data_IF_065285082356
#
_entry.id   IF_065285082356
#
_cell.length_a   1.000
_cell.length_b   1.000
_cell.length_c   1.000
_cell.angle_alpha   90.00
_cell.angle_beta   90.00
_cell.angle_gamma   90.00
#
_symmetry.space_group_name_H-M   'P 1'
#
loop_
_entity.id
_entity.type
_entity.pdbx_description
1 polymer ?
#
# COMPACT_ATOMS: atom_id res chain seq x y z
N UNK A 1 -0.32 -5.85 -19.89
CA UNK A 1 -0.15 -6.45 -18.43
C UNK A 1 1.31 -7.39 -18.80
N UNK A 2 2.40 -7.17 -17.88
CA UNK A 2 3.72 -8.05 -18.05
C UNK A 2 2.67 -9.31 -17.97
N UNK A 3 3.12 -10.68 -18.51
CA UNK A 3 2.40 -12.36 -18.40
C UNK A 3 3.87 -12.82 -17.64
N UNK A 4 3.39 -13.22 -16.55
CA UNK A 4 4.77 -14.00 -15.20
C UNK A 4 4.39 -15.86 -15.90
N UNK A 5 5.16 -16.35 -16.67
CA UNK A 5 4.81 -18.02 -17.17
C UNK A 5 5.03 -18.66 -15.73
N UNK A 6 3.61 -19.58 -16.09
CA UNK A 6 3.53 -20.44 -14.85
C UNK A 6 2.91 -20.03 -13.89
N UNK A 7 2.18 -18.87 -13.43
CA UNK A 7 1.47 -18.46 -13.01
C UNK A 7 -0.19 -18.22 -13.34
N UNK A 8 -1.15 -19.02 -12.11
CA UNK A 8 -2.30 -19.29 -12.87
C UNK A 8 -3.00 -17.89 -11.51
N UNK A 9 -3.82 -17.56 -12.08
CA UNK A 9 -4.36 -16.66 -11.20
C UNK A 9 -6.03 -16.74 -11.12
N UNK A 10 -6.26 -16.58 -10.13
CA UNK A 10 -7.87 -17.25 -9.20
C UNK A 10 -8.42 -16.01 -8.59
N UNK A 11 -9.68 -15.60 -9.07
CA UNK A 11 -10.70 -14.62 -8.30
C UNK A 11 -11.17 -15.22 -7.07
N UNK A 12 -11.24 -14.57 -6.03
CA UNK A 12 -11.77 -15.24 -4.49
C UNK A 12 -12.47 -13.85 -3.82
N UNK A 13 -13.31 -13.96 -3.14
CA UNK A 13 -13.14 -12.95 -1.88
C UNK A 13 -12.30 -12.78 -1.88
N UNK A 14 -12.05 -11.76 -0.80
CA UNK A 14 -10.86 -11.30 -0.40
C UNK A 14 -10.54 -11.41 1.14
N UNK A 15 -11.44 -11.88 1.98
CA UNK A 15 -11.34 -12.38 3.05
C UNK A 15 -11.32 -14.01 3.06
N UNK A 16 -11.81 -15.09 2.20
CA UNK A 16 -11.38 -16.18 1.99
C UNK A 16 -9.60 -16.27 1.76
N UNK A 17 -9.34 -15.05 1.15
CA UNK A 17 -8.05 -15.51 0.93
C UNK A 17 -6.78 -15.99 1.90
N UNK A 18 -6.45 -15.63 2.71
CA UNK A 18 -5.95 -15.69 4.20
C UNK A 18 -6.03 -17.40 4.48
N UNK A 19 -7.29 -18.03 4.38
CA UNK A 19 -7.30 -19.34 4.44
C UNK A 19 -6.99 -20.03 3.32
N UNK A 20 -6.86 -20.51 2.30
CA UNK A 20 -6.51 -20.37 0.81
C UNK A 20 -5.24 -20.75 0.67
N UNK A 21 -4.41 -19.50 1.50
CA UNK A 21 -3.07 -19.69 0.92
C UNK A 21 -2.54 -20.15 2.42
N UNK A 22 -3.10 -20.40 3.35
CA UNK A 22 -3.14 -21.20 4.69
C UNK A 22 -3.55 -22.75 4.59
N UNK A 23 -4.13 -22.88 4.07
CA UNK A 23 -4.39 -24.53 3.47
C UNK A 23 -3.81 -24.93 2.02
N UNK A 24 -3.26 -24.04 1.59
CA UNK A 24 -2.36 -24.59 0.64
C UNK A 24 -2.49 -24.47 -1.02
N UNK A 25 -4.07 -24.21 -1.12
CA UNK A 25 -5.04 -24.47 -1.92
C UNK A 25 -4.54 -23.10 -2.98
N UNK A 26 -3.77 -22.22 -2.76
CA UNK A 26 -3.08 -21.46 -3.73
C UNK A 26 -1.75 -20.90 -2.92
N UNK A 27 -0.35 -21.00 -3.42
CA UNK A 27 0.29 -20.14 -3.22
C UNK A 27 1.07 -18.92 -2.52
N UNK A 28 0.34 -18.33 -2.99
CA UNK A 28 0.57 -16.72 -2.76
C UNK A 28 -1.46 -16.28 -2.82
N UNK A 29 -1.70 -14.58 -2.11
CA UNK A 29 -2.75 -14.37 -2.57
C UNK A 29 -2.73 -12.64 -1.90
N UNK A 30 -3.42 -11.90 -3.12
CA UNK A 30 -3.25 -10.57 -2.76
C UNK A 30 -4.57 -10.08 -1.78
N UNK A 31 -4.26 -9.81 -0.55
CA UNK A 31 -6.02 -9.42 0.44
C UNK A 31 -5.39 -8.10 0.82
N UNK A 32 -6.68 -7.68 1.87
CA UNK A 32 -6.48 -6.41 2.61
C UNK A 32 -5.64 -6.98 4.16
N UNK A 33 -4.52 -6.68 4.58
CA UNK A 33 -3.77 -6.74 5.98
C UNK A 33 -5.01 -6.56 7.14
N UNK A 34 -6.03 -5.92 7.12
CA UNK A 34 -7.46 -5.92 7.75
C UNK A 34 -7.66 -7.22 8.18
N UNK A 35 -8.01 -7.99 7.09
CA UNK A 35 -8.25 -9.84 6.48
C UNK A 35 -7.52 -10.90 7.01
N UNK A 36 -6.22 -10.42 6.80
CA UNK A 36 -5.24 -11.50 7.65
C UNK A 36 -5.10 -11.32 8.81
N UNK A 37 -5.23 -10.35 9.25
CA UNK A 37 -5.02 -9.49 11.02
C UNK A 37 -6.65 -10.00 11.87
N UNK A 38 -7.80 -10.51 10.85
CA UNK A 38 -8.72 -10.58 11.04
C UNK A 38 -8.63 -12.25 12.20
N UNK A 39 -8.30 -12.86 11.38
CA UNK A 39 -7.79 -14.35 11.42
C UNK A 39 -7.40 -14.66 13.20
N UNK A 40 -6.34 -13.85 13.54
CA UNK A 40 -5.90 -13.54 14.80
C UNK A 40 -4.66 -14.84 15.29
N UNK A 41 -4.16 -14.74 13.51
CA UNK A 41 -3.32 -15.85 13.80
C UNK A 41 -1.79 -14.93 13.15
N UNK A 42 -1.25 -13.89 13.77
CA UNK A 42 -0.34 -13.63 13.65
C UNK A 42 1.03 -13.69 12.85
N UNK A 43 1.69 -14.95 13.37
CA UNK A 43 3.02 -15.60 13.21
C UNK A 43 2.65 -16.74 12.77
N UNK A 44 1.58 -16.98 11.66
CA UNK A 44 1.35 -18.56 11.36
C UNK A 44 2.47 -18.15 9.82
N UNK A 45 3.59 -19.15 9.66
CA UNK A 45 4.11 -19.27 8.21
C UNK A 45 3.43 -19.44 7.04
N UNK A 46 2.36 -20.22 7.36
CA UNK A 46 1.45 -20.93 5.91
C UNK A 46 0.21 -19.31 5.40
N UNK A 47 0.59 -18.15 6.32
CA UNK A 47 0.07 -16.97 5.56
C UNK A 47 0.59 -16.13 6.31
N UNK A 48 1.86 -15.53 5.72
CA UNK A 48 2.66 -15.00 6.25
C UNK A 48 3.00 -13.60 4.70
N UNK A 49 2.83 -12.49 5.53
CA UNK A 49 3.11 -11.11 3.95
C UNK A 49 4.50 -10.96 3.66
N UNK A 50 5.19 -11.19 2.39
CA UNK A 50 5.99 -11.16 1.73
C UNK A 50 6.36 -9.57 1.12
N UNK A 51 4.75 -8.97 0.49
CA UNK A 51 4.93 -7.79 0.37
C UNK A 51 3.72 -6.98 0.96
N UNK A 52 4.37 -5.71 1.70
CA UNK A 52 3.42 -4.97 2.72
C UNK A 52 2.47 -3.77 1.94
N UNK A 53 2.85 -3.16 0.65
CA UNK A 53 2.41 -1.98 0.00
C UNK A 53 2.11 -2.28 -1.43
N UNK A 54 1.20 -2.81 -2.04
CA UNK A 54 0.74 -2.99 -3.51
C UNK A 54 0.20 -0.96 -3.89
N UNK A 55 0.53 0.20 -2.48
CA UNK A 55 -0.11 1.47 -3.13
C UNK A 55 -1.64 1.31 -3.57
N UNK A 56 -2.11 0.83 -2.83
CA UNK A 56 -3.62 0.44 -2.90
C UNK A 56 -4.25 0.37 -1.95
N UNK A 57 -6.25 0.68 -1.73
CA UNK A 57 -6.56 -0.15 -0.70
C UNK A 57 -5.87 0.12 0.82
N UNK A 58 -5.83 1.72 1.21
CA UNK A 58 -5.51 1.95 2.26
C UNK A 58 -6.62 2.89 2.83
N UNK A 59 -6.65 2.43 4.35
CA UNK A 59 -7.99 2.54 4.68
C UNK A 59 -7.45 2.23 6.11
N UNK A 60 -8.30 2.55 6.89
CA UNK A 60 -8.15 2.82 8.41
C UNK A 60 -9.41 2.16 9.18
N UNK A 61 -9.39 0.79 9.64
CA UNK A 61 -10.09 0.51 10.83
C UNK A 61 -10.89 1.22 12.16
N UNK A 62 -11.72 1.87 11.99
CA UNK A 62 -11.87 3.09 13.27
C UNK A 62 -12.67 3.15 14.09
N UNK A 63 -13.03 3.17 15.36
CA UNK A 63 -14.25 3.27 16.16
C UNK A 63 -14.99 5.03 15.44
N UNK A 64 -16.46 4.70 15.40
CA UNK A 64 -17.39 5.70 14.92
C UNK A 64 -18.39 6.10 16.04
N UNK A 65 -18.90 7.08 16.83
CA UNK A 65 -20.00 7.36 17.19
C UNK A 65 -20.68 7.71 16.65
N UNK A 66 -21.98 8.07 16.76
CA UNK A 66 -23.10 8.87 16.43
C UNK A 66 -22.61 10.27 16.77
N UNK A 67 -22.98 11.38 16.29
CA UNK A 67 -22.21 12.37 16.09
C UNK A 67 -23.07 13.35 17.65
N UNK A 68 -24.12 12.58 17.69
CA UNK A 68 -25.38 13.26 19.25
C UNK A 68 -24.27 12.66 20.17
N UNK A 69 -23.19 12.19 20.01
CA UNK A 69 -23.01 11.44 21.41
C UNK A 69 -21.48 12.80 22.12
N UNK A 70 -22.29 14.05 22.41
CA UNK A 70 -21.90 15.08 22.26
C UNK A 70 -20.03 14.94 23.42
N UNK A 71 -20.54 14.17 24.40
CA UNK A 71 -19.71 14.03 25.69
C UNK A 71 -18.36 12.46 25.26
N UNK A 72 -18.52 12.44 23.85
CA UNK A 72 -17.67 10.83 23.16
C UNK A 72 -16.74 11.33 22.15
N UNK A 73 -15.53 12.06 22.77
CA UNK A 73 -14.32 12.47 21.70
C UNK A 73 -13.00 11.52 21.85
N UNK A 74 -13.09 10.65 22.30
CA UNK A 74 -11.95 9.73 22.63
C UNK A 74 -12.41 8.29 22.81
N UNK A 75 -11.31 7.20 22.78
CA UNK A 75 -11.65 5.99 23.80
C UNK A 75 -11.60 5.69 25.16
N UNK A 76 -11.11 6.93 25.42
CA UNK A 76 -11.30 7.06 27.09
C UNK A 76 -12.62 7.36 26.94
N UNK A 77 -13.36 8.71 26.84
CA UNK A 77 -14.80 8.78 27.14
C UNK A 77 -15.75 7.68 26.42
N UNK A 78 -15.35 6.74 25.57
CA UNK A 78 -16.25 5.40 25.08
C UNK A 78 -16.29 4.53 25.91
N UNK A 79 -14.78 4.74 27.25
CA UNK A 79 -14.61 3.26 28.48
C UNK A 79 -15.50 3.59 29.04
N UNK A 80 -15.70 5.05 29.78
CA UNK A 80 -16.44 5.63 30.73
C UNK A 80 -17.83 5.73 30.27
N UNK A 81 -18.79 5.83 29.15
CA UNK A 81 -19.73 5.24 28.80
C UNK A 81 -19.78 4.01 28.84
N UNK A 82 -19.11 2.89 28.34
CA UNK A 82 -19.72 1.29 28.50
C UNK A 82 -19.37 1.17 30.09
N UNK A 83 -18.48 1.56 30.64
CA UNK A 83 -18.54 1.37 32.42
C UNK A 83 -20.17 2.01 32.70
N UNK A 84 -20.58 3.27 32.20
CA UNK A 84 -22.05 3.91 33.24
C UNK A 84 -23.39 3.34 32.67
N UNK A 85 -23.13 2.73 31.25
CA UNK A 85 -24.41 1.62 30.88
C UNK A 85 -24.19 0.13 31.57
N UNK A 86 -23.40 -0.23 32.17
CA UNK A 86 -22.94 -1.53 32.59
C UNK A 86 -23.65 -1.23 34.12
N UNK A 87 -23.28 -0.41 34.70
CA UNK A 87 -24.18 -0.13 35.88
C UNK A 87 -25.61 -0.28 35.85
N UNK A 88 -26.15 0.19 34.66
CA UNK A 88 -27.20 0.31 34.52
C UNK A 88 -27.96 -1.16 33.74
N UNK A 89 -27.14 -1.84 33.74
CA UNK A 89 -27.35 -3.59 33.13
C UNK A 89 -28.00 -3.21 31.90
N UNK A 90 -26.81 -2.29 30.98
CA UNK A 90 -27.15 -2.87 29.87
C UNK A 90 -25.48 -2.66 29.18
N UNK A 91 -25.36 -3.27 28.18
CA UNK A 91 -24.33 -3.71 27.28
C UNK A 91 -24.26 -2.82 26.11
N UNK A 92 -23.06 -1.77 25.71
CA UNK A 92 -23.18 -1.16 24.27
C UNK A 92 -23.01 -2.24 23.24
N UNK A 93 -23.38 -2.21 22.45
CA UNK A 93 -23.63 -2.66 20.90
C UNK A 93 -23.01 -2.27 19.68
N UNK A 94 -21.52 -3.04 19.12
CA UNK A 94 -20.60 -2.71 18.30
C UNK A 94 -21.16 -3.29 16.98
N UNK A 95 -21.50 -2.45 16.03
CA UNK A 95 -20.79 -3.25 14.44
C UNK A 95 -20.24 -3.17 13.88
N UNK A 96 -19.61 -4.17 13.36
CA UNK A 96 -18.33 -4.33 12.85
C UNK A 96 -18.21 -5.57 11.50
N UNK A 97 -17.45 -5.69 10.48
CA UNK A 97 -17.07 -6.68 10.19
C UNK A 97 -16.12 -7.09 10.50
N UNK A 98 -15.29 -7.21 11.11
CA UNK A 98 -13.64 -7.15 11.54
C UNK A 98 -14.11 -7.39 13.50
N UNK A 99 -14.42 -8.79 13.56
CA UNK A 99 -15.06 -8.82 15.46
C UNK A 99 -13.92 -9.56 16.34
N UNK A 100 -12.98 -9.93 15.47
CA UNK A 100 -11.77 -10.46 16.07
C UNK A 100 -10.75 -8.63 16.55
N UNK A 101 -11.04 -8.29 15.64
CA UNK A 101 -9.70 -6.97 15.81
C UNK A 101 -10.28 -5.86 16.54
N UNK A 102 -11.88 -6.02 16.32
CA UNK A 102 -13.14 -5.11 17.31
C UNK A 102 -12.38 -5.20 18.78
N UNK A 103 -12.63 -6.64 19.05
CA UNK A 103 -12.94 -7.12 20.36
C UNK A 103 -11.73 -7.17 21.06
N UNK A 104 -10.34 -7.29 20.47
CA UNK A 104 -8.98 -6.88 20.91
C UNK A 104 -8.74 -5.96 21.26
N UNK A 105 -9.47 -4.92 20.30
CA UNK A 105 -8.91 -3.21 20.57
C UNK A 105 -9.69 -2.58 21.74
N UNK A 106 -10.94 -2.98 21.55
CA UNK A 106 -11.84 -2.81 22.98
C UNK A 106 -11.26 -3.49 24.31
N UNK A 107 -10.64 -4.56 24.55
CA UNK A 107 -10.51 -5.14 25.68
C UNK A 107 -9.02 -4.42 26.23
N UNK A 108 -7.96 -3.93 25.17
CA UNK A 108 -6.61 -3.07 25.53
C UNK A 108 -7.08 -1.93 25.96
N UNK A 109 -8.66 -1.11 25.79
CA UNK A 109 -8.63 0.04 26.30
C UNK A 109 -10.01 0.18 27.57
N UNK A 110 -9.92 -1.44 28.01
CA UNK A 110 -10.58 -1.60 29.40
C UNK A 110 -12.10 -1.81 29.45
N UNK A 111 -12.91 -1.52 27.92
CA UNK A 111 -13.65 -2.02 27.52
C UNK A 111 -14.03 -3.21 27.60
N UNK A 112 -14.66 -4.17 28.39
CA UNK A 112 -14.92 -5.34 28.41
C UNK A 112 -16.68 -5.93 28.40
N UNK A 113 -17.57 -4.84 28.34
CA UNK A 113 -18.94 -4.98 28.29
C UNK A 113 -19.43 -4.28 27.02
N UNK A 114 -19.32 -5.31 26.19
CA UNK A 114 -20.02 -5.05 25.06
C UNK A 114 -20.87 -5.99 24.07
N UNK A 115 -21.65 -5.53 23.12
CA UNK A 115 -21.67 -6.65 22.29
C UNK A 115 -21.33 -6.83 20.79
N UNK A 116 -20.58 -7.85 20.61
CA UNK A 116 -20.50 -7.68 18.67
C UNK A 116 -22.12 -7.67 17.74
N UNK A 117 -22.46 -7.16 16.83
CA UNK A 117 -23.25 -7.10 16.01
C UNK A 117 -22.41 -7.61 14.33
N UNK A 118 -21.96 -8.35 14.05
CA UNK A 118 -22.15 -8.94 13.13
C UNK A 118 -22.55 -8.22 12.19
N UNK A 119 -21.51 -7.40 10.56
CA UNK A 119 -22.46 -6.96 10.02
C UNK A 119 -21.58 -7.22 8.59
N UNK A 120 -22.45 -7.47 7.50
CA UNK A 120 -21.72 -8.27 5.86
C UNK A 120 -22.24 -6.73 5.20
N UNK A 121 -21.10 -5.41 5.48
CA UNK A 121 -21.51 -4.44 4.59
C UNK A 121 -22.44 -3.20 5.18
N UNK A 122 -22.43 -2.43 4.86
CA UNK A 122 -23.26 -1.30 5.43
C UNK A 122 -23.40 -0.96 6.63
N UNK A 123 -21.50 -1.29 7.29
CA UNK A 123 -21.53 -0.83 9.12
C UNK A 123 -21.99 -0.15 9.37
N UNK A 124 -21.87 1.47 9.14
CA UNK A 124 -21.91 2.61 9.22
C UNK A 124 -23.57 2.95 9.64
N UNK A 125 -24.14 2.42 8.65
CA UNK A 125 -25.89 2.72 8.55
C UNK A 125 -26.37 2.05 10.25
N UNK A 126 -25.80 1.26 10.75
CA UNK A 126 -26.12 -0.09 12.08
C UNK A 126 -26.77 0.83 13.03
N UNK A 127 -26.12 2.14 13.76
CA UNK A 127 -26.66 3.19 14.84
C UNK A 127 -27.65 4.00 14.55
N UNK A 128 -28.36 4.24 12.81
CA UNK A 128 -28.92 4.69 12.06
C UNK A 128 -30.30 4.12 12.47
N UNK A 129 -30.03 2.57 12.01
CA UNK A 129 -30.50 1.87 12.09
C UNK A 129 -31.65 1.45 12.99
N UNK A 130 -30.26 1.90 14.79
CA UNK A 130 -31.17 1.07 16.11
C UNK A 130 -30.61 -0.37 16.33
N UNK A 131 -29.63 -0.81 15.32
CA UNK A 131 -29.22 -2.08 15.01
C UNK A 131 -27.87 -2.75 16.33
N UNK A 132 -26.75 -1.27 16.09
CA UNK A 132 -25.71 -0.83 16.92
C UNK A 132 -25.75 0.36 17.73
N UNK A 133 -25.12 0.58 19.15
CA UNK A 133 -24.84 1.66 19.59
C UNK A 133 -23.82 2.25 18.69
N UNK A 134 -22.31 2.12 18.25
CA UNK A 134 -21.23 2.73 17.91
C UNK A 134 -21.11 1.51 16.57
N UNK A 135 -19.98 1.80 15.99
CA UNK A 135 -19.48 1.13 15.12
C UNK A 135 -17.69 0.90 14.83
N UNK A 136 -17.07 -0.23 14.40
CA UNK A 136 -15.75 -0.19 13.89
C UNK A 136 -15.87 -0.60 12.47
N UNK A 137 -15.54 0.52 11.43
CA UNK A 137 -15.44 0.04 10.46
C UNK A 137 -14.49 0.68 10.03
N UNK A 138 -14.20 0.22 8.43
CA UNK A 138 -13.12 1.10 7.42
C UNK A 138 -13.28 2.41 6.44
N UNK A 139 -12.40 3.09 6.85
CA UNK A 139 -12.53 4.16 6.89
C UNK A 139 -11.65 4.99 5.84
N UNK A 140 -11.73 4.78 4.45
CA UNK A 140 -11.15 5.50 3.61
C UNK A 140 -10.69 7.11 3.60
N UNK A 141 -11.93 7.62 2.92
CA UNK A 141 -12.08 9.15 2.80
C UNK A 141 -12.95 10.08 4.28
N UNK A 142 -13.47 9.23 5.05
CA UNK A 142 -14.76 9.39 5.85
C UNK A 142 -15.71 9.66 5.14
N UNK A 143 -16.44 9.87 4.18
CA UNK A 143 -17.28 10.26 3.47
C UNK A 143 -18.80 9.22 4.04
N UNK A 144 -18.76 7.68 4.20
CA UNK A 144 -19.66 6.81 4.61
C UNK A 144 -19.87 7.39 5.96
N UNK A 145 -18.97 7.55 7.13
CA UNK A 145 -19.04 8.18 8.45
C UNK A 145 -19.94 9.81 8.58
N UNK A 146 -19.98 10.69 7.98
CA UNK A 146 -20.37 11.43 7.48
C UNK A 146 -22.02 11.82 7.42
N UNK A 147 -21.84 10.66 6.16
CA UNK A 147 -23.14 10.25 5.54
C UNK A 147 -23.96 9.96 6.70
N UNK A 148 -23.98 9.07 7.17
CA UNK A 148 -24.42 8.38 8.77
C UNK A 148 -24.40 8.63 9.98
N UNK A 149 -23.83 10.09 9.72
CA UNK A 149 -23.95 10.92 11.22
C UNK A 149 -22.78 10.54 11.91
N UNK A 150 -21.73 9.86 11.77
CA UNK A 150 -21.05 9.45 12.71
C UNK A 150 -19.36 10.60 12.67
N UNK A 151 -19.10 10.36 13.78
CA UNK A 151 -17.73 11.27 14.37
C UNK A 151 -16.82 9.77 14.93
N UNK A 152 -15.55 10.30 14.05
CA UNK A 152 -14.73 9.30 14.86
C UNK A 152 -13.88 10.01 16.12
N UNK A 153 -13.66 8.69 16.60
CA UNK A 153 -13.26 9.23 18.48
C UNK A 153 -11.68 9.32 18.02
N UNK A 154 -11.02 10.06 19.48
CA UNK A 154 -9.73 10.20 18.84
C UNK A 154 -8.92 9.34 19.65
N UNK A 155 -7.82 8.00 18.98
CA UNK A 155 -7.20 7.33 19.23
C UNK A 155 -8.44 5.90 19.11
N UNK A 156 -8.93 5.64 18.52
CA UNK A 156 -10.00 5.28 17.49
C UNK A 156 -9.88 4.38 16.19
N UNK A 157 -8.20 4.21 16.29
CA UNK A 157 -7.71 3.32 15.26
C UNK A 157 -7.38 2.41 15.44
N UNK A 158 -8.11 1.15 15.26
CA UNK A 158 -7.76 -0.17 15.44
C UNK A 158 -6.72 -0.44 14.94
N UNK A 159 -6.69 -0.08 13.51
CA UNK A 159 -5.50 -0.72 12.10
C UNK A 159 -5.48 -0.09 11.10
N UNK A 160 -4.64 0.18 10.72
CA UNK A 160 -3.87 1.25 9.28
C UNK A 160 -4.24 -0.72 8.67
N UNK A 161 -4.74 -0.36 7.49
CA UNK A 161 -4.93 -0.89 6.63
C UNK A 161 -4.66 -0.86 4.90
N UNK A 162 -3.98 -1.56 4.51
CA UNK A 162 -3.76 -2.02 2.59
C UNK A 162 -4.22 -3.12 2.24
N UNK A 163 -3.46 -3.25 0.45
CA UNK A 163 -3.72 -4.40 0.03
C UNK A 163 -2.14 -5.00 0.44
N UNK A 164 -2.27 -6.39 0.50
CA UNK A 164 -0.51 -7.20 0.71
C UNK A 164 -1.01 -8.44 0.03
N UNK A 165 0.69 -8.85 -0.14
CA UNK A 165 0.54 -10.21 -0.83
C UNK A 165 1.34 -10.74 0.19
N UNK A 166 0.56 -12.01 0.43
CA UNK A 166 0.72 -13.74 1.84
C UNK A 166 1.12 -14.31 1.25
N UNK A 167 1.69 -15.03 1.34
CA UNK A 167 2.17 -16.55 0.55
C UNK A 167 2.70 -17.52 1.84
N UNK A 168 2.61 -18.93 1.81
CA UNK A 168 2.71 -19.95 2.22
C UNK A 168 4.09 -20.66 2.39
N UNK A 169 4.95 -20.14 3.85
CA UNK A 169 6.08 -20.07 3.46
C UNK A 169 6.52 -21.87 3.70
N UNK A 170 5.60 -22.58 4.55
CA UNK A 170 6.26 -23.54 4.43
C UNK A 170 6.03 -24.56 2.83
N UNK A 171 4.80 -24.02 2.38
CA UNK A 171 4.88 -24.83 1.14
C UNK A 171 6.14 -24.32 0.27
N UNK A 172 6.67 -23.21 0.38
CA UNK A 172 7.73 -22.62 -0.37
C UNK A 172 8.94 -22.95 -0.52
N UNK A 173 9.06 -23.48 1.34
CA UNK A 173 10.51 -24.63 1.04
C UNK A 173 10.21 -26.27 1.15
N UNK A 174 9.25 -26.48 0.91
CA UNK A 174 8.56 -27.61 0.77
C UNK A 174 9.57 -28.06 -1.31
N UNK A 175 8.64 -26.74 -1.86
CA UNK A 175 8.26 -26.48 -3.41
C UNK A 175 9.19 -25.55 -3.93
N UNK A 176 10.36 -25.59 -4.05
CA UNK A 176 11.62 -24.23 -4.35
C UNK A 176 10.93 -23.84 -5.66
N UNK A 177 10.58 -24.63 -6.78
CA UNK A 177 10.06 -24.46 -7.87
C UNK A 177 8.89 -23.71 -8.12
N UNK A 178 8.53 -23.47 -6.96
CA UNK A 178 7.48 -22.11 -7.41
C UNK A 178 8.16 -20.72 -6.87
N UNK A 179 9.76 -20.29 -6.06
CA UNK A 179 10.39 -19.19 -5.70
C UNK A 179 10.13 -18.33 -6.95
N UNK A 180 10.21 -19.04 -7.91
CA UNK A 180 10.64 -18.08 -9.54
C UNK A 180 9.51 -17.63 -9.85
N UNK A 181 8.54 -17.91 -10.33
CA UNK A 181 6.75 -16.75 -10.58
C UNK A 181 6.69 -16.12 -9.38
N UNK A 182 7.37 -16.41 -8.09
CA UNK A 182 7.00 -15.04 -7.04
C UNK A 182 8.03 -14.24 -7.29
N UNK A 183 9.04 -14.34 -7.41
CA UNK A 183 10.43 -13.32 -7.67
C UNK A 183 10.14 -12.97 -8.15
N UNK A 184 9.56 -13.06 -9.55
CA UNK A 184 8.74 -12.42 -10.64
C UNK A 184 7.80 -11.40 -10.66
N UNK A 185 6.66 -11.70 -9.73
CA UNK A 185 5.51 -10.90 -8.93
C UNK A 185 6.06 -9.99 -8.04
N UNK A 186 7.00 -10.29 -7.00
CA UNK A 186 7.92 -9.22 -6.44
C UNK A 186 7.96 -8.15 -7.35
N UNK A 187 9.32 -8.57 -7.85
CA UNK A 187 10.13 -7.59 -8.64
C UNK A 187 9.05 -6.90 -9.66
N UNK A 188 8.29 -7.36 -10.23
CA UNK A 188 7.42 -6.12 -10.78
C UNK A 188 6.41 -4.92 -9.80
N UNK A 189 5.75 -6.15 -8.93
CA UNK A 189 5.36 -5.29 -7.78
C UNK A 189 6.40 -3.80 -7.43
N UNK A 190 7.77 -4.83 -6.86
CA UNK A 190 8.73 -3.63 -6.59
C UNK A 190 8.95 -2.56 -7.71
N UNK A 191 8.77 -2.51 -8.66
CA UNK A 191 9.18 -1.86 -9.84
C UNK A 191 7.84 -0.73 -10.58
N UNK A 192 6.81 -1.34 -9.81
CA UNK A 192 5.80 -0.45 -10.10
C UNK A 192 5.78 0.96 -8.71
N UNK A 193 6.02 -0.07 -7.63
CA UNK A 193 5.70 0.90 -6.79
C UNK A 193 6.90 1.94 -6.79
N UNK A 194 7.98 1.55 -7.40
CA UNK A 194 9.21 2.75 -7.22
C UNK A 194 8.56 3.71 -8.56
N UNK A 195 7.82 2.98 -9.53
CA UNK A 195 7.84 4.12 -10.59
C UNK A 195 6.47 5.14 -10.01
N UNK A 196 5.23 4.99 -9.37
CA UNK A 196 4.63 5.37 -9.34
C UNK A 196 4.42 6.87 -8.45
N UNK A 197 6.50 7.29 -8.40
CA UNK A 197 6.26 8.65 -7.80
C UNK A 197 7.78 9.07 -9.20
N UNK A 198 8.10 8.95 -10.45
CA UNK A 198 8.99 8.83 -10.88
C UNK A 198 8.14 9.34 -12.25
N UNK A 199 8.67 10.19 -12.99
CA UNK A 199 8.58 11.02 -14.42
C UNK A 199 10.13 11.06 -15.23
N UNK A 200 9.92 10.01 -16.40
CA UNK A 200 11.20 10.03 -17.03
C UNK A 200 10.68 11.83 -17.89
N UNK A 201 11.64 12.49 -17.81
CA UNK A 201 11.62 13.90 -18.58
C UNK A 201 12.87 13.85 -19.71
N UNK A 202 12.43 14.13 -21.19
CA UNK A 202 13.43 14.55 -22.28
C UNK A 202 13.22 16.01 -22.15
N UNK A 203 14.18 16.29 -22.92
CA UNK A 203 14.81 17.28 -23.67
C UNK A 203 15.64 17.42 -24.64
N UNK A 204 15.30 17.91 -25.81
CA UNK A 204 16.19 18.60 -26.70
C UNK A 204 17.49 19.65 -26.57
N UNK A 205 18.42 19.26 -26.10
CA UNK A 205 19.54 20.30 -25.89
C UNK A 205 20.52 20.43 -27.14
N UNK A 206 21.12 21.66 -27.33
CA UNK A 206 22.39 22.13 -28.21
C UNK A 206 23.39 21.59 -27.22
N UNK A 207 24.76 21.22 -27.99
CA UNK A 207 25.93 21.39 -27.47
C UNK A 207 26.71 20.45 -28.08
N UNK A 208 28.10 20.89 -27.82
CA UNK A 208 29.35 20.48 -28.36
C UNK A 208 30.07 19.48 -28.85
N UNK A 209 29.14 18.51 -26.97
CA UNK A 209 29.13 16.37 -26.65
C UNK A 209 28.41 16.28 -26.00
N UNK A 210 27.86 15.06 -26.16
CA UNK A 210 26.85 14.88 -25.16
C UNK A 210 28.01 14.54 -24.00
N UNK A 211 29.33 14.74 -23.65
CA UNK A 211 30.04 14.90 -22.36
C UNK A 211 29.56 16.07 -21.62
N UNK A 212 29.70 17.31 -22.96
CA UNK A 212 29.07 18.66 -22.29
C UNK A 212 27.64 19.21 -21.81
N UNK A 213 26.89 18.37 -22.77
CA UNK A 213 25.27 18.45 -22.33
C UNK A 213 25.04 17.53 -20.86
N UNK A 214 26.16 16.60 -20.82
CA UNK A 214 25.83 15.87 -19.19
C UNK A 214 26.55 16.40 -18.10
N UNK A 215 27.49 17.49 -18.15
CA UNK A 215 28.04 18.44 -17.48
C UNK A 215 26.99 19.40 -17.32
N UNK A 216 26.54 19.94 -17.84
CA UNK A 216 25.78 20.64 -17.58
C UNK A 216 24.71 20.57 -16.80
N UNK A 217 23.88 19.50 -17.16
CA UNK A 217 22.95 18.79 -16.47
C UNK A 217 23.46 18.33 -14.97
N UNK A 218 24.66 17.75 -14.49
CA UNK A 218 25.22 18.04 -13.28
C UNK A 218 25.37 18.87 -12.15
N UNK A 219 24.95 20.36 -13.08
CA UNK A 219 25.13 21.26 -12.51
C UNK A 219 24.58 21.43 -11.30
N UNK A 220 23.53 20.81 -11.02
CA UNK A 220 21.72 20.23 -9.95
C UNK A 220 22.15 18.79 -9.55
N UNK A 221 23.00 18.02 -8.84
CA UNK A 221 23.10 16.64 -8.87
C UNK A 221 21.81 15.92 -8.46
N UNK A 222 20.78 16.81 -7.60
CA UNK A 222 19.74 16.33 -7.45
C UNK A 222 18.60 16.33 -8.06
N UNK A 223 18.93 16.77 -9.45
CA UNK A 223 17.64 16.82 -10.73
C UNK A 223 18.40 15.92 -12.21
N UNK A 224 19.55 15.21 -11.60
CA UNK A 224 20.50 14.50 -12.82
C UNK A 224 19.59 13.49 -12.80
N UNK A 225 18.93 12.79 -12.33
CA UNK A 225 18.19 11.48 -12.76
C UNK A 225 18.86 10.54 -11.32
N UNK A 226 18.26 9.07 -11.26
CA UNK A 226 18.39 8.49 -10.36
C UNK A 226 19.86 8.20 -10.59
N UNK A 227 20.68 7.75 -11.65
CA UNK A 227 21.97 7.67 -11.99
C UNK A 227 22.68 8.22 -13.07
N UNK A 228 21.93 9.62 -13.26
CA UNK A 228 22.38 10.19 -14.26
C UNK A 228 21.53 10.36 -15.57
N UNK A 229 22.28 11.47 -16.23
CA UNK A 229 21.31 11.54 -17.10
C UNK A 229 21.51 10.99 -18.81
N UNK A 230 21.04 10.40 -19.24
CA UNK A 230 20.85 9.41 -20.61
C UNK A 230 21.05 10.33 -21.71
N UNK A 231 22.06 10.98 -22.44
CA UNK A 231 22.29 11.38 -23.67
C UNK A 231 22.38 10.29 -24.92
N UNK A 232 21.40 10.87 -25.85
CA UNK A 232 21.95 10.60 -27.11
C UNK A 232 21.68 11.50 -28.12
N UNK A 233 22.14 11.27 -29.33
CA UNK A 233 22.53 12.38 -30.45
C UNK A 233 20.83 12.43 -30.98
N UNK A 234 20.61 13.75 -31.30
CA UNK A 234 19.67 13.54 -32.42
C UNK A 234 20.15 14.20 -33.62
N UNK A 235 19.25 13.57 -34.30
CA UNK A 235 19.68 13.62 -36.05
C UNK A 235 18.36 14.73 -36.86
N UNK A 236 19.07 16.00 -36.82
CA UNK A 236 17.98 17.54 -36.83
C UNK A 236 17.57 17.09 -38.45
N UNK A 237 16.80 18.00 -39.22
CA UNK A 237 16.48 18.41 -40.74
C UNK A 237 18.00 18.05 -41.41
N UNK A 238 18.25 17.98 -42.72
CA UNK A 238 19.22 18.41 -43.53
C UNK A 238 19.60 19.43 -43.92
N UNK A 239 18.70 20.46 -43.25
CA UNK A 239 18.84 22.13 -43.70
C UNK A 239 19.48 22.41 -42.37
N UNK A 240 19.25 21.98 -41.22
CA UNK A 240 19.96 22.30 -39.98
C UNK A 240 20.36 20.96 -38.78
N UNK A 241 21.67 20.59 -39.65
CA UNK A 241 22.45 19.09 -38.70
C UNK A 241 22.65 19.40 -37.66
N UNK A 242 22.58 20.36 -36.78
CA UNK A 242 23.12 21.00 -35.49
C UNK A 242 23.30 19.86 -34.78
N UNK A 243 24.24 20.15 -33.85
CA UNK A 243 24.33 19.34 -32.39
C UNK A 243 23.50 19.31 -31.34
N UNK A 244 23.13 18.07 -32.08
CA UNK A 244 21.51 18.23 -30.69
C UNK A 244 21.81 17.06 -29.99
N UNK A 245 21.08 16.81 -28.97
CA UNK A 245 20.92 15.59 -27.95
C UNK A 245 20.13 15.51 -27.82
N UNK A 246 19.67 14.70 -26.97
CA UNK A 246 17.98 14.01 -26.49
C UNK A 246 18.67 13.95 -25.04
N UNK A 247 18.44 14.55 -24.14
CA UNK A 247 19.01 14.36 -22.78
C UNK A 247 17.43 13.49 -21.65
N UNK A 248 17.93 12.62 -21.08
CA UNK A 248 16.39 11.73 -20.23
C UNK A 248 17.12 11.97 -19.20
N UNK A 249 16.18 12.32 -17.86
CA UNK A 249 16.38 12.55 -16.80
C UNK A 249 15.73 11.78 -15.99
N UNK A 250 15.17 10.83 -14.75
CA UNK A 250 14.42 10.34 -14.37
C UNK A 250 14.30 10.71 -13.14
N UNK A 251 12.65 11.65 -12.22
CA UNK A 251 12.78 12.70 -11.21
C UNK A 251 11.94 12.09 -10.51
N UNK A 252 11.68 12.19 -9.20
CA UNK A 252 10.56 11.87 -8.07
C UNK A 252 9.49 12.93 -8.74
N UNK A 253 8.38 13.02 -8.77
CA UNK A 253 6.86 13.40 -9.08
C UNK A 253 7.01 15.29 -8.43
N UNK A 254 7.11 15.11 -7.38
CA UNK A 254 7.32 16.48 -6.12
C UNK A 254 8.46 17.70 -7.19
N UNK A 255 9.64 16.63 -7.69
CA UNK A 255 9.98 17.74 -8.53
C UNK A 255 10.06 18.03 -10.12
N UNK A 256 9.08 17.59 -10.25
CA UNK A 256 8.78 18.02 -12.03
C UNK A 256 9.20 18.60 -12.48
N UNK A 257 8.68 20.01 -11.80
CA UNK A 257 8.43 21.45 -12.43
C UNK A 257 9.65 21.94 -12.15
N UNK A 258 10.55 21.71 -11.01
CA UNK A 258 11.92 22.14 -10.97
C UNK A 258 12.69 21.65 -12.12
N UNK A 259 12.87 19.87 -12.44
CA UNK A 259 13.67 19.29 -13.22
C UNK A 259 13.13 19.89 -14.87
N UNK A 260 12.36 20.42 -15.31
CA UNK A 260 11.66 20.96 -16.31
C UNK A 260 12.16 22.31 -16.57
N UNK A 261 12.38 22.85 -15.22
CA UNK A 261 13.00 24.58 -15.51
C UNK A 261 14.45 24.05 -15.40
N UNK A 262 14.98 23.28 -15.03
CA UNK A 262 16.49 23.06 -15.02
C UNK A 262 16.99 22.64 -16.46
N UNK A 263 16.23 21.80 -16.99
CA UNK A 263 16.42 21.23 -18.24
C UNK A 263 16.26 22.39 -19.74
N UNK A 264 15.12 23.61 -19.08
CA UNK A 264 15.38 24.65 -19.68
C UNK A 264 15.79 26.15 -19.34
N UNK A 265 16.68 25.81 -18.45
CA UNK A 265 18.16 26.87 -18.43
C UNK A 265 19.50 26.24 -18.77
N UNK A 266 19.41 24.82 -19.01
CA UNK A 266 20.23 23.97 -19.54
C UNK A 266 20.21 24.41 -21.51
N UNK A 267 19.18 25.07 -21.63
CA UNK A 267 18.98 25.24 -23.12
C UNK A 267 17.68 24.06 -23.82
N UNK A 268 17.40 23.46 -23.19
CA UNK A 268 16.64 22.31 -23.13
C UNK A 268 14.94 23.30 -23.95
N UNK A 269 14.32 22.23 -25.46
CA UNK A 269 14.03 22.66 -26.08
C UNK A 269 12.98 21.16 -26.21
N UNK A 270 11.18 21.31 -26.62
CA UNK A 270 10.55 20.06 -27.16
C UNK A 270 10.42 19.27 -25.35
N UNK A 271 10.74 19.29 -24.48
CA UNK A 271 10.37 19.26 -23.41
C UNK A 271 9.41 17.74 -23.18
N UNK A 272 9.91 16.77 -22.85
CA UNK A 272 8.48 15.90 -22.48
C UNK A 272 8.37 15.31 -21.64
N UNK A 273 7.22 14.47 -20.35
CA UNK A 273 7.57 13.99 -19.35
C UNK A 273 6.22 13.29 -19.48
N UNK A 274 6.91 11.45 -19.27
CA UNK A 274 6.00 10.90 -19.19
C UNK A 274 6.24 10.11 -17.81
N UNK A 275 5.29 9.42 -17.27
CA UNK A 275 4.91 9.11 -15.80
C UNK A 275 5.87 7.45 -16.01
N UNK A 276 6.81 7.36 -15.06
CA UNK A 276 7.54 5.78 -15.41
C UNK A 276 6.49 4.84 -15.40
N UNK A 277 6.27 3.95 -15.73
CA UNK A 277 5.53 2.06 -15.56
C UNK A 277 6.28 1.13 -14.77
N UNK A 278 7.09 0.81 -14.48
CA UNK A 278 7.99 0.59 -14.16
C UNK A 278 9.64 0.89 -13.57
N UNK A 279 9.90 0.47 -12.63
CA UNK A 279 11.58 1.04 -12.47
C UNK A 279 12.39 0.08 -12.06
N UNK A 280 13.35 -0.87 -12.24
CA UNK A 280 13.53 -2.07 -11.63
C UNK A 280 15.03 -1.76 -11.55
N UNK A 281 14.86 -2.29 -10.19
CA UNK A 281 16.72 -2.53 -9.80
C UNK A 281 17.42 -3.85 -9.90
N UNK A 282 18.91 -3.93 -10.01
CA UNK A 282 19.62 -4.98 -9.92
C UNK A 282 18.81 -6.36 -9.30
N UNK A 283 18.48 -5.74 -7.99
CA UNK A 283 18.21 -7.07 -6.86
C UNK A 283 16.93 -6.50 -6.56
N UNK A 284 15.72 -7.57 -6.69
CA UNK A 284 14.87 -7.32 -5.49
C UNK A 284 14.82 -7.68 -4.08
N UNK A 285 14.66 -6.42 -3.45
CA UNK A 285 14.95 -6.41 -2.02
C UNK A 285 13.71 -7.60 -1.23
N UNK A 286 12.66 -7.48 -1.55
CA UNK A 286 11.32 -8.31 -0.80
C UNK A 286 11.57 -9.96 -1.50
N UNK A 287 11.91 -10.15 -2.52
CA UNK A 287 12.39 -11.66 -2.53
C UNK A 287 13.46 -11.89 -1.54
N UNK A 288 14.92 -10.91 -1.82
CA UNK A 288 16.06 -11.08 -0.98
C UNK A 288 15.60 -11.50 0.41
N UNK A 289 14.85 -10.96 0.83
CA UNK A 289 14.12 -10.81 2.12
C UNK A 289 13.26 -12.03 2.42
N UNK A 290 12.90 -12.45 1.43
CA UNK A 290 11.69 -13.60 1.17
C UNK A 290 12.71 -14.95 1.53
N UNK A 291 13.62 -14.89 0.70
CA UNK A 291 14.80 -16.27 0.67
C UNK A 291 15.59 -16.41 2.31
N UNK A 292 15.66 -14.89 2.60
CA UNK A 292 16.64 -14.85 4.07
C UNK A 292 15.51 -15.42 5.13
N UNK A 293 14.09 -14.96 5.47
CA UNK A 293 13.34 -16.07 5.92
C UNK A 293 13.34 -17.80 5.85
N UNK A 294 13.52 -17.61 4.28
CA UNK A 294 13.20 -19.45 3.97
C UNK A 294 14.34 -19.91 4.57
N UNK A 295 15.44 -19.71 4.78
CA UNK A 295 16.76 -20.25 5.41
C UNK A 295 16.45 -20.10 6.54
N UNK A 296 16.02 -19.05 7.30
CA UNK A 296 16.64 -18.70 8.91
C UNK A 296 15.86 -19.84 9.73
N UNK A 297 14.64 -20.24 9.22
CA UNK A 297 13.77 -21.08 9.95
C UNK A 297 14.25 -22.50 9.79
N UNK A 298 15.20 -22.73 8.86
CA UNK A 298 16.24 -24.06 8.68
C UNK A 298 17.67 -24.63 9.94
N UNK A 299 17.28 -23.42 10.25
CA UNK A 299 18.65 -23.03 11.57
C UNK A 299 18.35 -23.20 12.80
N UNK A 300 16.77 -23.25 13.11
CA UNK A 300 15.79 -23.08 14.47
C UNK A 300 15.38 -24.25 14.58
N UNK A 301 14.97 -25.57 13.89
CA UNK A 301 15.02 -26.85 13.67
C UNK A 301 15.90 -27.95 13.51
#
# INVERSE_FOLDING_TARGET
IPTCPGVVVVFQHADEIPDKVREGTVDAGITGLDFLAETGEDDDERAQVIFDDLGIGRASLMVGVPEGWIDVWSVADLADLAARERERGRELRVATDRPTITRSFLHRHGIHSFQIVPTEGGVESAPSLGMADFVSALVETGTSFRENRLKMVRGGTLLQTQQILIANLRLMRQHRERLAPIKQILELFEARRRAQRLYAVTANIRGGSAEAVARHIWEQPTLAGIQGPTIARVYGPPDDPGDWYAATIVVPTERLTEAVQHLRDSGGSGITAAPAAYVFESRSQSFAALEARLRGAVAAS
#
